data_IF_625298311520
#
_entry.id   IF_625298311520
#
_cell.length_a   1.000
_cell.length_b   1.000
_cell.length_c   1.000
_cell.angle_alpha   90.00
_cell.angle_beta   90.00
_cell.angle_gamma   90.00
#
_symmetry.space_group_name_H-M   'P 1'
#
loop_
_entity.id
_entity.type
_entity.pdbx_description
1 polymer ?
#
# COMPACT_ATOMS: atom_id res chain seq x y z
N UNK A 1 16.82 -0.10 5.40
CA UNK A 1 15.52 1.30 6.07
C UNK A 1 14.53 1.54 5.31
N UNK A 2 13.71 1.36 6.02
CA UNK A 2 12.36 1.57 5.19
C UNK A 2 11.76 3.41 5.13
N UNK A 3 11.67 3.21 4.01
CA UNK A 3 11.48 4.63 3.66
C UNK A 3 10.29 4.93 3.89
N UNK A 4 9.77 6.15 3.85
CA UNK A 4 7.81 6.86 3.70
C UNK A 4 7.63 7.42 2.29
N UNK A 5 7.64 7.09 1.68
CA UNK A 5 6.52 7.81 -0.03
C UNK A 5 5.47 8.42 0.83
N UNK A 6 5.52 10.08 0.56
CA UNK A 6 4.18 10.46 1.19
C UNK A 6 3.56 11.20 -0.14
N UNK A 7 2.16 10.77 -0.01
CA UNK A 7 1.01 11.34 -1.26
C UNK A 7 0.00 12.08 -0.43
N UNK A 8 -0.78 12.85 -1.01
CA UNK A 8 -2.04 13.54 -0.74
C UNK A 8 -3.08 13.12 -0.63
N UNK A 9 -4.36 13.70 -0.57
CA UNK A 9 -5.64 13.06 -0.43
C UNK A 9 -6.25 12.80 -1.57
N UNK A 10 -7.12 11.62 -1.95
CA UNK A 10 -7.68 11.28 -3.32
C UNK A 10 -6.62 11.23 -4.57
N UNK A 11 -6.08 9.93 -3.32
CA UNK A 11 -4.90 9.26 -4.67
C UNK A 11 -5.93 7.88 -5.60
N UNK A 12 -6.16 8.40 -6.63
CA UNK A 12 -7.04 7.42 -7.41
C UNK A 12 -6.67 6.34 -8.33
N UNK A 13 -7.11 5.52 -8.36
CA UNK A 13 -6.64 4.29 -9.16
C UNK A 13 -6.12 4.87 -10.35
N UNK A 14 -6.45 5.26 -11.34
CA UNK A 14 -5.74 5.82 -12.30
C UNK A 14 -4.90 6.72 -12.41
N UNK A 15 -4.44 7.36 -11.32
CA UNK A 15 -2.89 7.62 -10.75
C UNK A 15 -1.69 6.57 -10.26
N UNK A 16 -2.38 5.90 -9.68
CA UNK A 16 -1.54 4.62 -9.02
C UNK A 16 -1.24 4.00 -10.34
N UNK A 17 -2.09 3.73 -10.82
CA UNK A 17 -1.55 3.16 -12.72
C UNK A 17 -2.32 3.49 -13.79
N UNK A 18 -1.69 4.11 -14.80
CA UNK A 18 -3.00 4.82 -15.42
C UNK A 18 -3.61 3.82 -16.37
N UNK A 19 -4.66 3.70 -16.81
CA UNK A 19 -5.28 2.99 -18.21
C UNK A 19 -4.54 2.56 -19.02
N UNK A 20 -3.90 3.54 -20.08
CA UNK A 20 -2.73 3.45 -21.00
C UNK A 20 -1.88 2.07 -20.11
N UNK A 21 -1.79 1.92 -19.43
CA UNK A 21 -0.83 0.67 -19.65
C UNK A 21 -1.11 -0.82 -19.10
N UNK A 22 -2.55 -0.89 -19.24
CA UNK A 22 -3.44 -2.02 -18.32
C UNK A 22 -2.96 -2.77 -19.18
N UNK A 23 -2.46 -2.82 -20.72
CA UNK A 23 -3.00 -3.87 -22.01
C UNK A 23 -1.29 -4.83 -21.61
N UNK A 24 -0.52 -4.14 -20.67
CA UNK A 24 0.68 -4.65 -20.50
C UNK A 24 0.95 -6.26 -19.39
N UNK A 25 1.26 -7.19 -19.92
CA UNK A 25 0.65 -8.14 -19.36
C UNK A 25 1.53 -8.88 -18.23
N UNK A 26 2.97 -8.46 -18.22
CA UNK A 26 4.29 -8.88 -17.10
C UNK A 26 4.02 -7.44 -16.29
N UNK A 27 3.42 -8.28 -15.11
CA UNK A 27 2.93 -7.19 -13.39
C UNK A 27 4.11 -6.69 -13.17
N UNK A 28 5.52 -6.97 -13.44
CA UNK A 28 6.93 -6.50 -12.98
C UNK A 28 6.66 -4.98 -13.90
N UNK A 29 6.94 -5.72 -15.03
CA UNK A 29 6.84 -4.59 -16.16
C UNK A 29 5.73 -3.27 -15.68
N UNK A 30 4.21 -3.81 -15.65
CA UNK A 30 3.38 -2.75 -15.32
C UNK A 30 3.75 -2.13 -14.09
N UNK A 31 4.11 -2.53 -13.48
CA UNK A 31 4.59 -1.82 -11.95
C UNK A 31 5.85 -0.81 -12.25
N UNK A 32 6.48 -0.60 -13.41
CA UNK A 32 7.62 0.69 -13.36
C UNK A 32 6.84 1.64 -13.76
N UNK A 33 5.61 1.37 -14.07
CA UNK A 33 5.04 3.00 -14.03
C UNK A 33 3.83 3.27 -13.13
N UNK A 34 4.23 2.34 -11.81
CA UNK A 34 2.97 3.14 -10.67
C UNK A 34 3.37 4.29 -9.94
N UNK A 35 2.59 4.75 -9.73
CA UNK A 35 2.42 6.34 -9.09
C UNK A 35 3.28 7.35 -10.57
N UNK A 36 3.89 6.76 -11.77
CA UNK A 36 4.35 7.66 -12.69
C UNK A 36 3.62 9.13 -12.83
N UNK A 37 2.34 9.23 -13.24
CA UNK A 37 1.26 10.51 -13.24
C UNK A 37 2.19 11.37 -11.93
N UNK A 38 1.97 11.03 -10.62
CA UNK A 38 2.38 11.88 -9.83
C UNK A 38 3.92 12.11 -8.83
N UNK A 39 4.26 10.76 -9.24
CA UNK A 39 5.58 11.09 -8.49
C UNK A 39 6.77 9.82 -9.92
N UNK A 40 7.50 10.45 -10.91
CA UNK A 40 8.22 9.39 -11.43
C UNK A 40 9.58 8.61 -11.08
N UNK A 41 9.43 9.45 -9.76
CA UNK A 41 10.78 9.28 -9.06
C UNK A 41 10.23 7.69 -7.84
N UNK A 42 9.27 7.52 -7.65
CA UNK A 42 8.60 6.13 -6.99
C UNK A 42 9.11 5.25 -7.71
N UNK A 43 8.48 4.26 -8.75
CA UNK A 43 8.66 3.13 -9.49
C UNK A 43 10.16 2.93 -9.63
N UNK A 44 11.25 3.86 -9.86
CA UNK A 44 12.49 3.91 -9.85
C UNK A 44 13.19 2.85 -8.53
N UNK A 45 12.85 4.28 -7.62
CA UNK A 45 13.50 4.63 -6.72
C UNK A 45 13.01 3.80 -5.41
N UNK A 46 11.85 3.21 -4.85
CA UNK A 46 10.83 2.40 -4.00
C UNK A 46 11.90 0.91 -3.37
N UNK A 47 11.84 0.82 -2.67
CA UNK A 47 12.67 -0.05 -2.53
C UNK A 47 11.83 -1.11 -1.18
N UNK A 48 12.20 -2.85 -1.47
CA UNK A 48 11.35 -3.53 -0.51
C UNK A 48 11.28 -3.54 0.49
N UNK A 49 10.64 -3.21 1.29
CA UNK A 49 9.52 -2.86 2.76
C UNK A 49 9.60 -1.29 3.12
N UNK A 50 9.60 -0.75 1.71
CA UNK A 50 9.04 0.89 2.00
C UNK A 50 7.66 1.04 2.09
N UNK A 51 7.13 1.87 2.53
CA UNK A 51 5.97 2.20 3.28
C UNK A 51 5.57 3.30 2.06
N UNK A 52 4.04 2.92 2.23
CA UNK A 52 2.97 4.47 1.19
C UNK A 52 2.47 5.24 2.12
N UNK A 53 2.74 6.30 2.32
CA UNK A 53 1.67 6.86 3.18
C UNK A 53 0.89 8.11 2.56
N UNK A 54 -0.52 8.21 2.99
CA UNK A 54 -1.34 9.23 2.30
C UNK A 54 -2.15 8.92 3.10
N UNK A 55 -3.08 10.55 1.89
CA UNK A 55 -4.07 11.20 3.32
C UNK A 55 -5.89 10.70 2.57
N UNK A 56 -6.65 11.16 2.69
CA UNK A 56 -7.75 10.78 2.64
C UNK A 56 -7.98 9.71 1.27
N UNK A 57 -9.36 9.16 1.55
CA UNK A 57 -9.58 8.38 0.34
C UNK A 57 -8.52 7.51 -1.17
N UNK A 58 -7.74 7.02 -0.34
CA UNK A 58 -6.48 6.39 -1.24
C UNK A 58 -7.16 5.40 -1.90
N UNK A 59 -7.01 5.06 -3.20
CA UNK A 59 -7.58 4.05 -3.95
C UNK A 59 -8.97 4.45 -4.55
N UNK A 60 -9.26 5.88 -4.70
CA UNK A 60 -10.83 5.54 -5.12
C UNK A 60 -10.53 5.82 -6.59
N UNK A 61 -11.69 6.42 -7.13
CA UNK A 61 -12.17 5.94 -8.57
C UNK A 61 -12.55 4.36 -9.23
N UNK A 62 -12.11 4.05 -10.33
CA UNK A 62 -12.61 2.93 -10.94
C UNK A 62 -12.11 1.38 -10.14
N UNK A 63 -12.57 0.61 -10.16
CA UNK A 63 -12.39 -0.52 -9.16
C UNK A 63 -11.34 -1.94 -10.05
N UNK A 64 -9.68 -1.32 -10.14
CA UNK A 64 -9.25 -1.34 -10.77
C UNK A 64 -8.21 -2.79 -9.70
N UNK A 65 -7.77 -3.70 -9.77
CA UNK A 65 -6.93 -4.86 -8.98
C UNK A 65 -5.85 -4.73 -9.52
N UNK A 66 -5.76 -3.83 -10.46
CA UNK A 66 -3.76 -3.84 -10.51
C UNK A 66 -3.62 -2.82 -9.64
N UNK A 67 -4.57 -1.83 -9.26
CA UNK A 67 -3.72 -0.17 -8.16
C UNK A 67 -2.97 -0.98 -7.11
N UNK A 68 -3.43 -1.90 -6.31
CA UNK A 68 -2.74 -2.87 -5.14
C UNK A 68 -1.53 -3.15 -5.71
N UNK A 69 -1.91 -4.44 -7.23
CA UNK A 69 -1.13 -5.12 -7.06
C UNK A 69 0.08 -4.97 -7.71
N UNK A 70 -0.24 -3.75 -8.90
CA UNK A 70 1.86 -2.88 -8.59
C UNK A 70 2.55 -1.93 -7.55
N UNK A 71 1.82 -1.58 -6.58
CA UNK A 71 2.24 -1.63 -5.56
C UNK A 71 2.84 -2.58 -4.57
N UNK A 72 1.84 -3.78 -4.51
CA UNK A 72 2.81 -4.47 -4.19
C UNK A 72 3.82 -5.37 -4.47
N UNK A 73 3.77 -5.15 -5.84
CA UNK A 73 5.37 -5.90 -6.98
C UNK A 73 6.26 -4.78 -6.71
N UNK A 74 6.04 -3.86 -6.37
CA UNK A 74 7.78 -3.35 -5.95
C UNK A 74 7.84 -3.24 -4.46
N UNK A 75 7.62 -3.83 -3.83
CA UNK A 75 7.50 -4.60 -2.22
C UNK A 75 6.95 -3.38 -1.67
N UNK A 76 6.48 -2.75 -1.75
CA UNK A 76 6.21 -2.32 -1.05
C UNK A 76 5.10 -2.65 0.46
N UNK A 77 5.82 -2.51 1.98
CA UNK A 77 5.72 -3.48 2.91
C UNK A 77 3.96 -3.09 3.33
N UNK A 78 3.32 -1.86 3.20
CA UNK A 78 2.33 -1.60 3.64
C UNK A 78 2.03 -0.27 3.20
N UNK A 79 0.80 0.03 3.26
CA UNK A 79 0.05 1.44 2.66
C UNK A 79 -0.28 2.06 3.87
N UNK A 80 -0.53 3.43 4.87
CA UNK A 80 -0.87 3.80 5.65
C UNK A 80 -1.42 4.95 5.49
N UNK A 81 -2.99 5.17 5.68
CA UNK A 81 -3.68 6.80 4.92
C UNK A 81 -4.47 6.96 5.91
N UNK A 82 -5.02 8.37 5.87
CA UNK A 82 -6.14 8.51 6.38
C UNK A 82 -7.41 7.76 6.60
N UNK A 83 -8.04 7.67 4.94
CA UNK A 83 -8.60 6.59 4.91
C UNK A 83 -8.56 5.92 3.20
N UNK A 84 -9.07 4.85 2.74
CA UNK A 84 -9.10 4.06 2.09
C UNK A 84 -10.43 4.11 1.15
N UNK A 85 -10.52 3.79 -0.12
CA UNK A 85 -12.11 3.94 -0.93
C UNK A 85 -12.25 2.34 -0.70
N UNK A 86 -13.11 1.72 -0.37
CA UNK A 86 -13.46 0.52 0.30
C UNK A 86 -13.03 -0.77 -0.73
N UNK A 87 -13.09 -0.67 -2.14
CA UNK A 87 -13.40 -1.57 -3.26
C UNK A 87 -11.74 -1.47 -2.93
N UNK A 88 -11.06 -0.33 -3.00
CA UNK A 88 -9.02 -0.72 -2.71
C UNK A 88 -8.61 -1.47 -1.99
N UNK A 89 -9.33 -0.95 -0.52
CA UNK A 89 -9.16 -1.88 0.48
C UNK A 89 -8.97 -3.41 0.26
N UNK A 90 -10.41 -3.95 -0.08
CA UNK A 90 -10.66 -4.80 0.00
C UNK A 90 -10.10 -6.17 -1.02
N UNK A 91 -9.26 -4.78 -2.59
CA UNK A 91 -8.53 -5.63 -3.46
C UNK A 91 -7.08 -5.88 -2.86
N UNK A 92 -6.77 -5.19 -2.27
CA UNK A 92 -5.52 -4.63 -1.30
C UNK A 92 -5.53 -6.07 -0.19
N UNK A 93 -6.16 -6.11 0.64
CA UNK A 93 -6.36 -6.83 1.76
C UNK A 93 -5.99 -8.65 0.84
N UNK A 94 -7.02 -8.67 -0.19
CA UNK A 94 -7.08 -9.93 -1.13
C UNK A 94 -5.69 -10.47 -1.70
N UNK A 95 -5.30 -8.98 -2.32
CA UNK A 95 -3.81 -9.79 -2.99
C UNK A 95 -2.88 -9.88 -1.50
N UNK A 96 -2.71 -9.79 -0.55
CA UNK A 96 -1.68 -9.96 0.51
C UNK A 96 -0.65 -8.54 0.94
N UNK A 97 -1.70 -7.52 0.56
CA UNK A 97 -0.63 -6.45 0.97
C UNK A 97 -1.51 -5.53 1.81
N UNK A 98 -0.76 -5.78 2.89
CA UNK A 98 -1.08 -4.87 4.28
C UNK A 98 -1.97 -3.28 4.13
N UNK A 99 -3.03 -2.76 4.61
CA UNK A 99 -3.63 -1.32 4.55
C UNK A 99 -3.86 -0.78 5.67
N UNK A 100 -3.23 0.21 6.24
CA UNK A 100 -3.76 0.82 7.65
C UNK A 100 -4.44 1.75 7.40
N UNK A 101 -5.51 2.02 8.15
CA UNK A 101 -6.35 3.76 8.39
C UNK A 101 -6.25 4.05 10.01
N UNK A 102 -5.42 5.13 9.73
CA UNK A 102 -5.03 5.60 10.83
C UNK A 102 -5.64 7.28 11.21
N UNK A 103 -6.49 7.90 10.15
CA UNK A 103 -7.45 8.90 10.63
C UNK A 103 -5.91 10.35 10.37
N UNK A 104 -6.64 10.89 10.91
CA UNK A 104 -5.69 12.22 11.24
C UNK A 104 -4.16 11.94 11.51
N UNK A 105 -3.89 11.32 12.10
CA UNK A 105 -2.46 10.45 12.97
C UNK A 105 -1.53 10.80 11.61
N UNK A 106 -1.98 10.25 10.12
CA UNK A 106 -1.00 10.53 8.96
C UNK A 106 -0.13 11.66 8.94
N UNK A 107 -0.71 12.82 9.22
CA UNK A 107 -0.21 13.99 9.29
C UNK A 107 1.41 13.99 10.24
N UNK A 108 1.51 13.40 10.82
CA UNK A 108 2.86 13.21 11.69
C UNK A 108 3.64 12.38 10.82
N UNK A 109 3.08 11.89 9.86
CA UNK A 109 4.38 11.04 8.88
C UNK A 109 4.60 11.90 7.61
N UNK A 110 5.64 11.85 7.52
CA UNK A 110 6.09 12.94 6.23
C UNK A 110 7.25 11.79 5.71
N UNK A 111 7.22 12.41 4.06
CA UNK A 111 8.01 12.27 3.35
C UNK A 111 9.27 11.73 3.85
N UNK A 112 10.08 10.20 3.36
CA UNK A 112 11.55 9.90 4.02
C UNK A 112 11.57 9.89 5.37
N UNK A 113 10.24 10.34 6.14
CA UNK A 113 10.55 9.00 7.60
C UNK A 113 11.14 7.81 8.05
N UNK A 114 11.49 7.24 8.57
CA UNK A 114 11.87 5.77 8.62
C UNK A 114 10.27 5.32 9.79
N UNK A 115 9.90 4.11 9.53
CA UNK A 115 9.02 3.63 10.20
C UNK A 115 9.22 2.13 11.03
N UNK A 116 8.62 2.02 11.52
CA UNK A 116 8.54 0.44 12.06
C UNK A 116 6.72 0.17 12.73
N UNK A 117 6.19 -0.67 11.95
CA UNK A 117 5.12 -1.00 11.68
C UNK A 117 5.15 -2.60 12.21
N UNK A 118 4.02 -2.74 13.54
CA UNK A 118 3.69 -3.37 14.20
C UNK A 118 2.06 -3.55 13.85
N UNK A 119 2.15 -4.62 13.05
CA UNK A 119 0.55 -5.37 12.39
C UNK A 119 -0.22 -6.04 13.92
N UNK A 120 0.16 -6.34 14.47
CA UNK A 120 -0.19 -7.24 15.20
C UNK A 120 -0.75 -6.07 16.76
N UNK A 121 0.20 -5.40 16.80
CA UNK A 121 -0.43 -4.43 17.52
C UNK A 121 -1.07 -2.89 17.67
N UNK A 122 -0.67 -2.64 16.26
CA UNK A 122 -1.97 -1.48 15.93
C UNK A 122 -0.61 -0.64 15.99
N UNK A 123 0.86 -0.96 15.86
CA UNK A 123 1.32 0.14 16.27
C UNK A 123 2.21 0.61 15.30
N UNK A 124 2.44 1.92 14.71
CA UNK A 124 3.35 2.84 13.97
C UNK A 124 4.33 3.52 14.54
N UNK A 125 5.61 3.41 14.37
CA UNK A 125 6.60 4.02 15.20
C UNK A 125 7.56 4.87 14.23
N UNK A 126 7.66 5.96 14.37
CA UNK A 126 8.69 7.03 13.89
C UNK A 126 9.80 6.84 14.26
N UNK A 127 10.59 6.18 13.82
CA UNK A 127 11.68 6.15 14.55
C UNK A 127 13.04 7.27 14.48
N UNK A 128 12.47 8.06 13.37
CA UNK A 128 13.52 9.52 13.67
C UNK A 128 12.80 10.73 14.28
N UNK A 129 11.53 10.42 14.57
CA UNK A 129 11.10 12.02 15.20
C UNK A 129 10.87 11.14 16.90
N UNK A 130 11.26 9.87 17.23
CA UNK A 130 10.76 9.47 18.34
C UNK A 130 8.87 9.17 18.76
N UNK A 131 8.07 9.25 17.57
CA UNK A 131 7.07 9.13 17.67
C UNK A 131 6.09 7.99 17.91
N UNK A 132 5.44 7.75 18.59
CA UNK A 132 4.73 6.08 18.33
C UNK A 132 3.18 6.66 18.19
N UNK A 133 2.48 5.81 17.01
CA UNK A 133 1.14 6.20 17.01
C UNK A 133 0.06 5.07 17.24
N UNK A 134 -0.92 4.17 17.83
CA UNK A 134 -1.34 3.57 17.98
C UNK A 134 -2.77 3.87 16.84
N UNK A 135 -2.80 2.48 16.67
CA UNK A 135 -4.04 2.81 16.13
C UNK A 135 -4.69 1.17 16.08
N UNK A 136 -5.80 0.90 15.32
CA UNK A 136 -6.31 -0.20 15.74
C UNK A 136 -5.56 -1.55 14.87
N UNK A 137 -5.46 -2.61 15.52
CA UNK A 137 -4.46 -4.04 14.78
C UNK A 137 -5.16 -4.75 13.35
N UNK A 138 -4.85 -4.99 12.71
CA UNK A 138 -4.84 -5.82 11.78
C UNK A 138 -5.74 -7.17 12.55
N UNK A 139 -7.30 -7.29 12.04
CA UNK A 139 -7.81 -8.69 12.73
C UNK A 139 -6.74 -9.93 12.19
N UNK A 140 -6.70 -10.43 13.14
CA UNK A 140 -5.60 -11.95 12.96
C UNK A 140 -5.68 -12.57 11.58
N UNK A 141 -7.03 -12.85 11.04
CA UNK A 141 -7.81 -13.08 9.66
C UNK A 141 -6.87 -12.46 8.56
N UNK A 142 -7.16 -11.51 8.61
CA UNK A 142 -6.46 -10.38 7.68
C UNK A 142 -4.65 -10.41 7.94
N UNK A 143 -4.11 -10.62 8.79
CA UNK A 143 -2.67 -11.01 9.33
C UNK A 143 -2.40 -11.78 8.46
N UNK A 144 -3.40 -13.36 8.47
CA UNK A 144 -2.96 -14.33 8.02
C UNK A 144 -2.79 -14.29 6.54
N UNK A 145 -3.99 -13.48 5.86
CA UNK A 145 -4.38 -13.63 4.32
C UNK A 145 -2.88 -12.95 3.86
N UNK A 146 -2.35 -12.05 4.54
CA UNK A 146 -1.35 -10.91 4.10
C UNK A 146 0.06 -11.84 4.42
N UNK A 147 0.12 -12.74 5.12
CA UNK A 147 1.24 -13.46 5.49
C UNK A 147 1.42 -14.81 4.17
N UNK A 148 0.22 -14.99 3.92
CA UNK A 148 0.30 -16.13 2.83
C UNK A 148 -0.17 -15.68 1.35
N UNK A 149 0.56 -14.13 1.63
CA UNK A 149 0.34 -13.81 0.20
C UNK A 149 -1.68 -13.31 -0.62
N UNK A 150 -2.10 -13.44 -0.21
CA UNK A 150 -3.39 -13.03 -0.82
C UNK A 150 -4.62 -14.60 -0.43
N UNK A 151 -5.56 -13.95 -0.96
CA UNK A 151 -6.57 -14.94 -1.09
C UNK A 151 -6.33 -15.67 -2.40
N UNK A 152 -6.18 -14.76 -3.13
CA UNK A 152 -6.35 -15.62 -4.70
C UNK A 152 -5.16 -16.13 -4.59
N UNK A 153 -3.90 -15.75 -4.14
CA UNK A 153 -2.49 -16.58 -4.58
C UNK A 153 -2.86 -18.03 -3.40
N UNK A 154 -3.06 -18.59 -2.22
CA UNK A 154 -3.75 -19.16 -1.94
C UNK A 154 -4.57 -19.99 -2.54
N UNK A 155 -5.71 -19.70 -2.58
CA UNK A 155 -6.82 -20.35 -3.87
C UNK A 155 -6.12 -21.05 -5.12
N UNK A 156 -5.30 -20.44 -5.45
CA UNK A 156 -4.22 -20.55 -6.49
C UNK A 156 -3.82 -22.06 -6.92
N UNK A 157 -3.08 -21.83 -5.77
CA UNK A 157 -2.06 -23.05 -5.17
C UNK A 157 -2.94 -24.41 -4.72
N UNK A 158 -4.01 -24.15 -4.46
CA UNK A 158 -4.94 -25.23 -4.06
C UNK A 158 -5.38 -26.37 -5.41
N UNK A 159 -6.13 -25.06 -6.42
CA UNK A 159 -6.13 -25.51 -7.74
C UNK A 159 -5.23 -26.32 -8.27
N UNK A 160 -3.99 -26.11 -8.07
CA UNK A 160 -2.96 -26.75 -8.71
C UNK A 160 -2.52 -28.21 -7.88
#
# INVERSE_FOLDING_TARGET
MSKVWRYGDHVDTDVIIPARYLNIADFDELAEHAMEDIDTTFAPNVQPGDYVVAGKNFGCGSSREHAPLVIKVKGVKCIIADSFARIFYRNAINIGLPVLEIGKEVEKIAAGDELEVDMAKGEIKIVNKGITIQTKPLPEFIQKIADCGGLITVSYTHLR
#
